data_IF_223145696694
#
_entry.id   IF_223145696694
#
_cell.length_a   1.000
_cell.length_b   1.000
_cell.length_c   1.000
_cell.angle_alpha   90.00
_cell.angle_beta   90.00
_cell.angle_gamma   90.00
#
_symmetry.space_group_name_H-M   'P 1'
#
loop_
_entity.id
_entity.type
_entity.pdbx_description
1 polymer ?
#
# COMPACT_ATOMS: atom_id res chain seq x y z
N UNK A 1 -22.81 -28.94 47.96
CA UNK A 1 -21.59 -29.94 48.01
C UNK A 1 -21.67 -30.57 46.07
N UNK A 2 -20.81 -30.24 45.49
CA UNK A 2 -18.75 -30.40 45.68
C UNK A 2 -18.66 -29.37 44.54
N UNK A 3 -17.42 -28.22 44.14
CA UNK A 3 -16.75 -27.91 43.24
C UNK A 3 -15.70 -28.78 43.23
N UNK A 4 -15.23 -28.91 41.68
CA UNK A 4 -14.61 -29.69 40.97
C UNK A 4 -13.40 -28.47 40.44
N UNK A 5 -12.47 -28.39 40.67
CA UNK A 5 -11.69 -27.30 40.67
C UNK A 5 -10.06 -27.90 39.85
N UNK A 6 -9.96 -27.81 38.53
CA UNK A 6 -8.60 -28.56 38.19
C UNK A 6 -7.67 -27.61 37.94
N UNK A 7 -6.10 -28.09 38.53
CA UNK A 7 -5.45 -27.18 38.48
C UNK A 7 -4.31 -26.78 37.27
N UNK A 8 -3.47 -26.04 37.50
CA UNK A 8 -2.72 -25.58 36.29
C UNK A 8 -1.18 -26.67 36.43
N UNK A 9 -0.73 -26.51 35.40
CA UNK A 9 0.61 -27.26 35.31
C UNK A 9 1.49 -26.75 34.11
N UNK A 10 2.05 -25.46 34.69
CA UNK A 10 3.38 -25.00 34.43
C UNK A 10 4.35 -26.01 34.13
N UNK A 11 4.78 -26.17 32.80
CA UNK A 11 6.27 -26.91 32.44
C UNK A 11 7.61 -26.38 32.02
N UNK A 12 8.26 -25.80 33.05
CA UNK A 12 9.33 -24.90 32.71
C UNK A 12 10.63 -26.27 32.62
N UNK A 13 10.84 -25.83 31.38
CA UNK A 13 12.51 -26.94 30.99
C UNK A 13 13.72 -26.34 30.66
N UNK A 14 14.31 -26.23 32.00
CA UNK A 14 15.48 -25.68 32.16
C UNK A 14 16.84 -26.94 31.67
N UNK A 15 17.29 -26.94 31.15
CA UNK A 15 18.34 -27.59 30.55
C UNK A 15 19.63 -26.77 30.82
N UNK A 16 20.60 -26.85 32.06
CA UNK A 16 21.95 -27.44 32.07
C UNK A 16 22.91 -27.85 31.76
N UNK A 17 23.30 -27.73 31.13
CA UNK A 17 24.68 -28.87 30.53
C UNK A 17 25.86 -28.42 30.88
N UNK A 18 27.12 -28.73 31.81
CA UNK A 18 27.92 -28.60 32.47
C UNK A 18 29.33 -28.56 31.52
N UNK A 19 30.22 -27.31 32.23
CA UNK A 19 31.27 -26.78 31.78
C UNK A 19 32.49 -28.20 31.82
N UNK A 20 33.20 -28.43 31.22
CA UNK A 20 35.02 -28.77 31.12
C UNK A 20 35.38 -28.54 29.73
N UNK A 21 36.76 -28.13 29.60
CA UNK A 21 37.94 -27.39 31.01
C UNK A 21 39.00 -27.49 29.52
N UNK A 22 39.62 -26.00 29.96
CA UNK A 22 41.13 -26.11 29.58
C UNK A 22 41.74 -25.62 28.06
N UNK A 23 41.93 -24.45 28.14
CA UNK A 23 43.49 -24.55 27.58
C UNK A 23 43.87 -24.44 26.21
N UNK A 24 44.10 -23.36 25.23
CA UNK A 24 44.96 -23.15 24.99
C UNK A 24 45.21 -21.24 24.34
N UNK A 25 46.20 -20.91 25.03
CA UNK A 25 46.16 -19.38 25.01
C UNK A 25 47.26 -19.43 23.51
N UNK A 26 46.59 -18.27 22.56
CA UNK A 26 47.49 -18.14 21.32
C UNK A 26 47.65 -16.58 21.33
N UNK A 27 48.06 -16.13 21.61
CA UNK A 27 47.95 -14.10 21.68
C UNK A 27 48.59 -13.86 19.95
N UNK A 28 47.60 -13.89 19.11
CA UNK A 28 48.28 -13.01 17.61
C UNK A 28 47.66 -11.83 17.95
N UNK A 29 49.27 -11.29 17.75
CA UNK A 29 49.06 -9.37 17.86
C UNK A 29 48.63 -9.40 16.41
N UNK A 30 47.54 -9.33 15.79
CA UNK A 30 47.43 -8.37 14.28
C UNK A 30 47.63 -7.00 14.64
N UNK A 31 48.36 -6.68 13.85
CA UNK A 31 48.49 -5.54 13.53
C UNK A 31 47.89 -4.26 13.23
N UNK A 32 46.70 -3.72 14.10
CA UNK A 32 45.71 -2.75 13.45
C UNK A 32 46.13 -2.28 12.55
N UNK A 33 45.85 -2.71 11.25
CA UNK A 33 46.01 -1.74 9.94
C UNK A 33 44.45 -0.75 10.28
N UNK A 34 44.55 0.90 10.89
CA UNK A 34 43.39 1.74 11.03
C UNK A 34 43.14 1.80 8.57
N UNK A 35 42.43 0.61 8.31
CA UNK A 35 41.73 0.93 7.01
C UNK A 35 40.72 2.06 7.17
N UNK A 36 40.99 2.82 7.00
CA UNK A 36 40.04 4.12 7.38
C UNK A 36 38.57 3.47 6.21
N UNK A 37 37.87 2.62 7.17
CA UNK A 37 36.82 2.10 6.45
C UNK A 37 35.75 3.36 5.60
N UNK A 38 35.77 4.05 4.72
CA UNK A 38 35.08 4.97 4.01
C UNK A 38 33.86 3.89 4.59
N UNK A 39 32.93 4.91 5.70
CA UNK A 39 31.68 4.86 5.79
C UNK A 39 31.05 4.85 4.56
N UNK A 40 30.66 3.85 3.44
CA UNK A 40 29.39 4.60 2.22
C UNK A 40 28.44 5.43 3.15
N UNK A 41 28.52 6.83 2.59
CA UNK A 41 27.45 7.39 3.23
C UNK A 41 26.74 7.20 1.86
N UNK A 42 25.26 6.18 2.61
CA UNK A 42 24.53 5.87 1.58
C UNK A 42 24.05 7.00 0.65
N UNK A 43 24.50 7.10 -0.28
CA UNK A 43 24.45 8.38 -1.31
C UNK A 43 22.84 8.86 -1.25
N UNK A 44 22.26 9.38 0.01
CA UNK A 44 20.88 10.21 -0.03
C UNK A 44 20.86 10.66 -2.01
N UNK A 45 20.49 10.05 -2.83
CA UNK A 45 20.16 10.37 -4.10
C UNK A 45 18.78 11.50 -3.45
N UNK A 46 19.15 13.25 -3.59
CA UNK A 46 18.46 13.71 -2.88
C UNK A 46 17.89 13.82 -4.56
N UNK A 47 16.83 13.35 -4.62
CA UNK A 47 15.94 13.83 -6.29
C UNK A 47 15.76 15.19 -5.37
N UNK A 48 16.03 15.84 -6.75
CA UNK A 48 15.97 17.43 -6.88
C UNK A 48 14.90 17.86 -7.34
N UNK A 49 13.91 18.32 -5.89
CA UNK A 49 12.50 18.56 -6.54
C UNK A 49 12.34 19.80 -7.86
N UNK A 50 13.35 19.58 -8.37
CA UNK A 50 13.68 20.94 -9.36
C UNK A 50 12.32 20.15 -10.32
N UNK A 51 11.50 21.58 -11.03
CA UNK A 51 10.64 21.11 -11.95
C UNK A 51 9.18 20.96 -11.23
N UNK A 52 9.38 20.96 -9.87
CA UNK A 52 8.11 21.13 -9.46
C UNK A 52 8.05 22.87 -8.83
N UNK A 53 6.41 22.72 -8.43
CA UNK A 53 5.78 23.89 -8.13
C UNK A 53 6.19 24.26 -6.59
N UNK A 54 7.34 25.00 -5.95
CA UNK A 54 7.23 25.18 -4.71
C UNK A 54 6.20 24.61 -3.91
N UNK A 55 6.26 23.89 -3.03
CA UNK A 55 5.54 23.96 -1.75
C UNK A 55 5.61 25.15 -1.22
N UNK A 56 6.17 25.79 -0.84
CA UNK A 56 6.99 27.07 0.04
C UNK A 56 5.26 27.93 0.06
N UNK A 57 5.09 27.89 1.24
CA UNK A 57 3.46 28.83 1.72
C UNK A 57 2.86 28.19 1.44
N UNK A 58 2.43 26.81 1.15
CA UNK A 58 1.30 25.80 1.09
C UNK A 58 0.38 25.57 2.83
N UNK A 59 -0.14 26.19 2.78
CA UNK A 59 -0.99 25.31 3.62
C UNK A 59 -0.53 23.65 4.15
N UNK A 60 -0.45 23.24 5.31
CA UNK A 60 -0.12 21.99 6.05
C UNK A 60 -1.57 20.47 5.31
N UNK A 61 -2.56 21.38 5.29
CA UNK A 61 -3.54 20.34 4.88
C UNK A 61 -3.53 20.18 3.00
N UNK A 62 -3.14 21.35 2.06
CA UNK A 62 -2.60 21.78 1.01
C UNK A 62 -1.72 20.79 0.68
N UNK A 63 -0.89 20.88 1.28
CA UNK A 63 0.25 19.99 1.49
C UNK A 63 0.35 18.33 1.16
N UNK A 64 -0.45 18.02 2.23
CA UNK A 64 -0.78 16.28 2.37
C UNK A 64 -1.56 16.19 1.49
N UNK A 65 -2.57 16.78 1.14
CA UNK A 65 -3.19 16.26 -0.35
C UNK A 65 -2.45 16.14 -1.62
N UNK A 66 -1.14 16.72 -1.98
CA UNK A 66 -0.58 16.64 -3.03
C UNK A 66 0.31 15.57 -2.82
N UNK A 67 0.81 15.26 -1.56
CA UNK A 67 1.52 14.47 -1.61
C UNK A 67 0.43 12.84 -1.34
N UNK A 68 -0.44 12.70 -1.14
CA UNK A 68 -1.21 11.68 -1.01
C UNK A 68 -2.28 11.69 -2.37
N UNK A 69 -2.19 12.47 -3.29
CA UNK A 69 -2.17 12.62 -4.84
C UNK A 69 -1.52 12.01 -5.70
N UNK A 70 -0.03 12.25 -5.37
CA UNK A 70 1.38 11.43 -5.60
C UNK A 70 1.10 10.50 -5.75
N UNK A 71 1.26 9.97 -4.21
CA UNK A 71 1.60 8.70 -4.06
C UNK A 71 0.27 7.57 -4.44
N UNK A 72 -0.88 8.67 -4.60
CA UNK A 72 -2.01 7.71 -5.03
C UNK A 72 -2.20 7.51 -6.87
N UNK A 73 -1.32 8.11 -7.51
CA UNK A 73 -1.23 7.76 -9.00
C UNK A 73 0.65 7.43 -8.92
N UNK A 74 1.35 6.78 -8.22
CA UNK A 74 2.33 6.18 -8.39
C UNK A 74 3.52 6.88 -8.31
N UNK A 75 3.75 8.45 -8.18
CA UNK A 75 4.09 9.27 -8.48
C UNK A 75 5.69 9.24 -7.63
N UNK A 76 6.57 8.12 -7.62
CA UNK A 76 7.56 8.37 -6.66
C UNK A 76 8.38 9.01 -6.38
N UNK A 77 9.19 10.13 -7.73
CA UNK A 77 9.71 10.90 -7.48
C UNK A 77 8.85 12.68 -6.59
N UNK A 78 7.55 12.61 -7.04
CA UNK A 78 6.80 13.69 -6.10
C UNK A 78 6.58 13.46 -5.05
N UNK A 79 6.52 12.07 -4.58
CA UNK A 79 6.01 11.33 -3.29
C UNK A 79 7.35 11.71 -2.62
N UNK A 80 8.75 10.95 -3.36
CA UNK A 80 9.77 11.51 -2.15
C UNK A 80 10.11 12.72 -1.64
N UNK A 81 9.65 13.86 -2.92
CA UNK A 81 10.15 14.83 -2.28
C UNK A 81 8.82 15.75 -1.45
N UNK A 82 7.72 15.63 -1.65
CA UNK A 82 6.44 16.18 -0.19
C UNK A 82 7.10 15.14 1.05
N UNK A 83 7.48 14.18 1.04
CA UNK A 83 7.24 12.81 2.29
C UNK A 83 8.80 12.82 2.75
N UNK A 84 9.15 12.56 3.96
CA UNK A 84 10.84 12.36 3.81
C UNK A 84 10.65 10.93 3.87
N UNK A 85 11.99 10.36 3.71
CA UNK A 85 12.19 8.91 3.02
C UNK A 85 11.67 7.99 4.12
N UNK A 86 11.59 8.45 5.59
CA UNK A 86 10.89 6.99 6.21
C UNK A 86 9.02 7.05 6.13
N UNK A 87 8.31 8.17 5.99
CA UNK A 87 7.32 8.34 5.29
C UNK A 87 6.82 7.67 3.55
N UNK A 88 7.99 8.23 3.03
CA UNK A 88 7.62 7.59 1.49
C UNK A 88 8.19 5.81 1.57
N UNK A 89 8.37 5.55 2.30
CA UNK A 89 8.50 4.20 2.52
C UNK A 89 7.56 3.31 2.85
N UNK A 90 6.95 4.03 3.85
CA UNK A 90 5.67 3.38 4.79
C UNK A 90 4.56 3.70 3.51
N UNK A 91 4.42 4.93 2.64
CA UNK A 91 3.25 4.64 2.05
C UNK A 91 3.44 3.90 1.00
N UNK A 92 4.84 3.41 0.50
CA UNK A 92 4.47 2.60 -1.17
C UNK A 92 4.54 0.87 -0.23
N UNK A 93 5.43 0.74 0.90
CA UNK A 93 5.02 -0.28 2.25
C UNK A 93 3.58 -0.78 1.87
N UNK A 94 2.69 0.12 1.88
CA UNK A 94 1.34 -0.41 2.03
C UNK A 94 0.94 -0.59 0.75
N UNK A 95 1.34 0.39 -0.04
CA UNK A 95 0.42 0.09 -1.65
C UNK A 95 1.25 1.02 -2.53
N UNK A 96 1.69 0.56 -3.92
CA UNK A 96 2.10 1.40 -4.38
C UNK A 96 1.29 1.00 -5.98
N UNK A 97 0.82 2.08 -5.91
CA UNK A 97 0.63 3.34 -5.64
C UNK A 97 -0.83 3.04 -4.49
N UNK A 98 -0.93 4.37 -3.43
CA UNK A 98 -2.02 4.32 -2.67
C UNK A 98 -3.36 4.31 -3.03
N UNK A 99 -3.78 4.16 -4.40
CA UNK A 99 -4.69 4.61 -5.47
C UNK A 99 -5.17 5.86 -4.48
N UNK A 100 -6.65 5.94 -5.72
CA UNK A 100 -7.36 7.31 -5.60
C UNK A 100 -8.72 7.59 -4.66
N UNK A 101 -8.65 6.37 -4.03
CA UNK A 101 -9.64 7.16 -3.00
C UNK A 101 -9.72 7.23 -2.02
N UNK A 102 -8.81 7.79 -1.87
CA UNK A 102 -8.25 8.54 -0.07
C UNK A 102 -9.31 10.16 0.07
N UNK A 103 -10.59 10.08 0.36
CA UNK A 103 -11.38 10.87 0.97
C UNK A 103 -10.50 11.68 2.38
N UNK A 104 -10.28 13.13 2.36
CA UNK A 104 -9.99 13.82 3.95
C UNK A 104 -11.37 13.81 4.42
N UNK A 105 -10.83 13.15 5.51
CA UNK A 105 -11.80 13.34 6.90
C UNK A 105 -11.87 13.76 8.21
N UNK A 106 -10.56 14.31 8.03
CA UNK A 106 -10.04 15.22 9.04
C UNK A 106 -8.94 15.93 9.17
N UNK A 107 -8.89 17.26 9.94
CA UNK A 107 -7.27 17.79 10.05
C UNK A 107 -7.39 18.55 11.38
N UNK A 108 -6.51 18.33 12.08
CA UNK A 108 -6.16 18.54 13.44
C UNK A 108 -4.78 18.87 13.52
N UNK A 109 -4.71 20.04 14.32
CA UNK A 109 -3.16 20.63 14.50
C UNK A 109 -2.77 20.63 16.03
N UNK A 110 -1.24 19.55 16.21
CA UNK A 110 -0.77 19.34 17.53
C UNK A 110 0.70 19.84 17.38
N UNK A 111 1.25 20.83 18.59
CA UNK A 111 2.72 20.70 18.35
C UNK A 111 3.24 21.18 17.11
N UNK A 112 2.99 22.28 16.56
CA UNK A 112 3.22 22.93 15.26
C UNK A 112 3.44 21.58 13.99
N UNK A 113 2.66 20.52 14.24
CA UNK A 113 2.52 19.72 13.19
C UNK A 113 0.86 19.80 12.99
N UNK A 114 0.51 19.40 11.29
CA UNK A 114 -0.66 19.16 11.18
C UNK A 114 -0.53 18.04 11.01
N UNK A 115 -1.86 17.35 11.53
CA UNK A 115 -2.50 15.45 11.15
C UNK A 115 -3.04 15.71 9.93
N UNK A 116 -3.46 15.22 9.25
CA UNK A 116 -4.08 15.23 8.22
C UNK A 116 -4.52 13.56 7.99
N UNK A 117 -6.30 13.64 8.27
CA UNK A 117 -6.44 11.87 7.93
C UNK A 117 -7.58 11.94 6.64
N UNK A 118 -7.30 10.65 6.03
CA UNK A 118 -7.56 10.33 5.20
C UNK A 118 -9.07 8.88 5.56
N UNK A 119 -9.92 8.70 4.68
CA UNK A 119 -10.20 7.67 5.13
C UNK A 119 -9.99 7.29 3.23
N UNK A 120 -9.91 5.73 3.07
CA UNK A 120 -10.00 5.27 1.74
C UNK A 120 -11.80 4.38 1.79
N UNK A 121 -12.17 4.65 0.95
CA UNK A 121 -14.04 4.60 0.35
C UNK A 121 -14.14 3.71 -0.25
N UNK A 122 -12.74 2.75 -0.84
CA UNK A 122 -12.92 1.42 -1.43
C UNK A 122 -12.77 0.29 -0.22
N UNK A 123 -11.85 0.64 0.34
CA UNK A 123 -10.85 -0.43 1.44
C UNK A 123 -11.62 -0.44 2.69
N UNK A 124 -11.63 0.68 3.45
CA UNK A 124 -12.57 0.95 4.56
C UNK A 124 -11.96 0.86 5.45
N UNK A 125 -10.33 1.70 5.25
CA UNK A 125 -9.53 2.07 6.56
C UNK A 125 -8.97 3.65 6.74
N UNK A 126 -8.11 4.03 7.54
CA UNK A 126 -7.75 5.39 7.66
C UNK A 126 -6.06 5.87 6.82
N UNK A 127 -5.60 6.51 6.66
CA UNK A 127 -4.31 7.47 6.56
C UNK A 127 -4.19 8.83 7.11
N UNK A 128 -3.50 8.85 8.08
CA UNK A 128 -3.41 10.07 8.76
C UNK A 128 -2.01 10.75 8.61
N UNK A 129 -1.40 11.68 7.59
CA UNK A 129 -0.07 12.26 7.59
C UNK A 129 0.44 13.55 8.79
N UNK A 130 1.17 13.58 9.19
CA UNK A 130 1.92 14.61 9.56
C UNK A 130 2.80 15.36 9.02
N UNK A 131 2.34 17.11 9.11
CA UNK A 131 3.38 17.88 8.05
C UNK A 131 3.39 19.14 9.67
N UNK A 132 4.88 18.82 9.57
CA UNK A 132 5.48 20.19 10.20
C UNK A 132 5.55 22.20 9.38
N UNK A 133 4.97 22.34 10.27
CA UNK A 133 4.46 23.57 9.91
C UNK A 133 5.74 24.30 9.93
N UNK A 134 6.65 24.16 10.73
CA UNK A 134 8.23 24.90 10.69
C UNK A 134 8.88 24.79 9.09
N UNK A 135 8.80 23.24 8.89
CA UNK A 135 9.35 22.92 7.78
C UNK A 135 8.91 23.58 6.71
N UNK A 136 7.49 23.79 6.59
CA UNK A 136 7.12 24.56 5.23
C UNK A 136 6.98 26.34 5.12
N UNK A 137 7.70 26.62 6.31
CA UNK A 137 8.06 28.01 6.42
C UNK A 137 9.47 28.54 6.88
N UNK A 138 10.42 27.91 7.37
CA UNK A 138 11.69 27.84 7.02
C UNK A 138 12.91 27.44 6.31
N UNK A 139 12.01 26.17 5.39
CA UNK A 139 12.61 25.45 4.67
C UNK A 139 12.13 26.09 3.19
N UNK A 140 12.50 25.45 2.08
CA UNK A 140 11.77 25.65 0.30
C UNK A 140 10.52 24.81 0.54
N UNK A 141 10.42 24.01 1.60
CA UNK A 141 8.94 23.48 1.96
C UNK A 141 8.88 22.00 1.82
N UNK A 142 9.90 21.52 1.43
CA UNK A 142 10.08 19.95 0.86
C UNK A 142 10.94 18.68 2.26
N UNK A 143 9.94 17.91 1.78
CA UNK A 143 9.95 16.76 3.13
C UNK A 143 9.12 17.34 4.60
N UNK A 144 8.37 18.01 3.82
CA UNK A 144 7.36 18.62 5.08
C UNK A 144 6.85 17.47 5.89
N UNK A 145 6.45 16.22 4.82
CA UNK A 145 5.26 15.41 5.45
C UNK A 145 6.45 14.28 6.09
N UNK A 146 6.15 14.19 7.66
CA UNK A 146 7.63 13.34 8.25
C UNK A 146 6.93 12.47 9.21
N UNK A 147 5.50 11.74 8.99
CA UNK A 147 4.85 10.57 9.42
C UNK A 147 3.83 10.42 8.49
N UNK A 148 3.37 9.31 8.33
CA UNK A 148 2.13 8.68 7.92
C UNK A 148 1.94 7.18 8.73
N UNK A 149 0.88 7.09 8.70
CA UNK A 149 0.00 5.97 9.58
C UNK A 149 -0.94 5.58 9.02
N UNK A 150 -1.37 4.32 9.10
CA UNK A 150 -2.57 3.04 8.54
C UNK A 150 -2.98 2.94 9.88
N UNK A 151 -4.29 3.24 9.54
CA UNK A 151 -5.47 2.26 11.05
C UNK A 151 -6.29 1.58 10.03
N UNK A 152 -6.51 0.05 10.57
CA UNK A 152 -7.63 -0.61 9.92
C UNK A 152 -7.46 -0.29 8.33
N UNK A 153 -6.46 -0.25 7.88
CA UNK A 153 -6.29 -0.43 6.29
C UNK A 153 -5.88 -1.54 5.79
N UNK A 154 -7.16 -1.97 5.10
CA UNK A 154 -6.82 -3.44 4.90
C UNK A 154 -5.44 -3.73 3.62
N UNK A 155 -4.29 -4.54 3.73
CA UNK A 155 -3.71 -4.77 3.20
C UNK A 155 -4.04 -4.56 1.45
N UNK A 156 -3.00 -4.32 0.60
CA UNK A 156 -3.43 -3.83 -1.13
C UNK A 156 -3.81 -4.71 -1.76
N UNK A 157 -5.03 -5.11 -2.37
CA UNK A 157 -5.67 -5.73 -2.74
C UNK A 157 -5.20 -6.52 -4.11
N UNK A 158 -4.99 -8.16 -3.69
CA UNK A 158 -4.75 -8.55 -4.51
C UNK A 158 -5.86 -8.96 -5.93
N UNK A 159 -5.06 -9.28 -7.10
CA UNK A 159 -5.94 -9.32 -8.40
C UNK A 159 -7.29 -9.67 -8.05
N UNK A 160 -7.38 -10.83 -7.51
CA UNK A 160 -8.77 -11.38 -7.03
C UNK A 160 -9.30 -10.50 -6.33
N UNK A 161 -8.75 -10.32 -5.51
CA UNK A 161 -10.00 -8.85 -4.86
C UNK A 161 -10.30 -7.70 -5.69
N UNK A 162 -9.52 -7.39 -6.32
CA UNK A 162 -9.57 -6.29 -7.57
C UNK A 162 -10.73 -6.16 -8.56
N UNK A 163 -10.26 -7.65 -9.18
CA UNK A 163 -11.63 -8.76 -9.99
C UNK A 163 -12.62 -8.73 -9.32
N UNK A 164 -12.62 -9.17 -8.26
CA UNK A 164 -14.35 -9.26 -7.49
C UNK A 164 -14.67 -7.81 -7.16
N UNK A 165 -14.39 -6.64 -7.09
CA UNK A 165 -14.56 -5.18 -7.15
C UNK A 165 -15.05 -4.53 -8.02
N UNK A 166 -14.34 -5.62 -9.07
CA UNK A 166 -14.94 -4.63 -10.81
C UNK A 166 -15.82 -5.19 -11.12
N UNK A 167 -16.51 -6.44 -11.15
CA UNK A 167 -17.89 -7.24 -10.71
C UNK A 167 -18.96 -6.54 -9.99
N UNK A 168 -18.25 -6.87 -9.20
CA UNK A 168 -19.49 -6.03 -7.88
C UNK A 168 -19.66 -4.14 -8.87
N UNK A 169 -19.18 -4.05 -9.07
CA UNK A 169 -19.10 -2.40 -9.17
C UNK A 169 -20.06 -2.28 -10.37
N UNK A 170 -20.24 -3.59 -11.73
CA UNK A 170 -20.34 -3.89 -13.13
C UNK A 170 -22.01 -4.60 -12.84
N UNK A 171 -22.49 -5.25 -11.42
CA UNK A 171 -23.25 -5.64 -10.66
C UNK A 171 -24.60 -4.25 -10.22
N UNK A 172 -23.69 -3.13 -9.72
CA UNK A 172 -24.56 -2.13 -9.59
C UNK A 172 -24.75 -0.82 -10.47
N UNK A 173 -23.75 -1.76 -11.89
CA UNK A 173 -24.17 -0.13 -13.00
C UNK A 173 -23.33 0.73 -12.58
N UNK A 174 -21.70 1.14 -11.42
CA UNK A 174 -21.39 1.68 -11.45
C UNK A 174 -20.15 2.37 -12.22
N UNK A 175 -20.24 3.09 -13.37
CA UNK A 175 -19.53 3.03 -14.92
C UNK A 175 -18.26 3.87 -14.27
N UNK A 176 -18.23 4.46 -12.81
CA UNK A 176 -17.21 5.09 -12.41
C UNK A 176 -15.97 4.52 -11.61
N UNK A 177 -16.76 3.62 -11.32
CA UNK A 177 -15.59 2.31 -9.99
C UNK A 177 -15.40 1.27 -11.73
N UNK A 178 -16.21 1.49 -12.45
CA UNK A 178 -16.10 0.13 -13.57
C UNK A 178 -14.65 0.65 -14.40
N UNK A 179 -14.33 2.09 -14.67
CA UNK A 179 -13.10 2.73 -15.37
C UNK A 179 -12.18 2.54 -14.32
N UNK A 180 -12.48 2.71 -12.89
CA UNK A 180 -11.26 2.79 -11.80
C UNK A 180 -10.75 1.43 -12.27
N UNK A 181 -11.25 0.52 -11.94
CA UNK A 181 -10.54 -0.81 -11.91
C UNK A 181 -10.16 -1.87 -13.43
N UNK A 182 -10.71 -1.23 -14.49
CA UNK A 182 -10.62 -1.73 -15.81
C UNK A 182 -10.25 -0.82 -16.60
N UNK A 183 -9.38 -1.24 -17.80
CA UNK A 183 -9.20 -0.18 -19.34
C UNK A 183 -10.23 0.00 -19.94
N UNK A 184 -10.51 1.42 -20.66
CA UNK A 184 -12.15 1.12 -21.26
C UNK A 184 -12.20 0.23 -22.41
N UNK A 185 -11.52 -0.68 -22.68
CA UNK A 185 -11.98 -1.50 -23.28
C UNK A 185 -12.31 -2.64 -22.82
N UNK A 186 -12.35 -2.76 -21.77
CA UNK A 186 -12.52 -3.64 -21.01
C UNK A 186 -14.15 -3.81 -20.15
N UNK A 187 -14.33 -2.25 -19.67
CA UNK A 187 -15.87 -1.34 -19.53
C UNK A 187 -16.53 -1.25 -20.49
N UNK A 188 -16.04 -1.37 -21.92
CA UNK A 188 -16.53 -1.04 -22.76
C UNK A 188 -17.58 -2.42 -23.02
N UNK A 189 -16.70 -3.40 -23.39
CA UNK A 189 -16.83 -4.73 -23.12
C UNK A 189 -18.17 -5.24 -22.31
N UNK A 190 -17.84 -5.07 -20.95
CA UNK A 190 -18.60 -5.61 -19.71
C UNK A 190 -20.14 -4.78 -20.23
N UNK A 191 -20.28 -3.61 -20.12
CA UNK A 191 -21.49 -2.58 -20.69
C UNK A 191 -21.86 -2.75 -22.03
N UNK A 192 -21.67 -3.66 -23.32
CA UNK A 192 -21.80 -4.61 -24.54
C UNK A 192 -22.47 -5.68 -24.20
N UNK A 193 -22.03 -6.93 -22.61
CA UNK A 193 -22.79 -8.03 -22.57
C UNK A 193 -24.30 -6.99 -21.58
N UNK A 194 -24.15 -6.62 -21.16
CA UNK A 194 -25.36 -5.68 -20.32
C UNK A 194 -24.74 -4.79 -19.64
N UNK A 195 -26.22 -3.40 -19.96
CA UNK A 195 -25.67 -1.87 -18.97
C UNK A 195 -25.19 -2.20 -17.27
N UNK A 196 -25.49 -3.15 -17.03
CA UNK A 196 -25.32 -3.66 -15.70
C UNK A 196 -25.32 -5.31 -15.62
N UNK A 197 -24.63 -5.89 -14.42
CA UNK A 197 -23.96 -6.87 -14.76
C UNK A 197 -25.26 -7.38 -13.71
N UNK A 198 -25.42 -7.11 -12.92
CA UNK A 198 -26.85 -8.01 -11.77
C UNK A 198 -25.35 -8.71 -11.04
N UNK A 199 -26.66 -9.43 -9.63
CA UNK A 199 -26.10 -9.39 -8.55
C UNK A 199 -25.28 -11.44 -8.77
N UNK A 200 -25.93 -11.88 -9.75
CA UNK A 200 -25.76 -13.46 -9.81
C UNK A 200 -24.24 -13.96 -10.20
N UNK A 201 -23.20 -13.18 -9.86
CA UNK A 201 -22.24 -13.35 -10.46
C UNK A 201 -21.25 -14.03 -9.27
N UNK A 202 -21.16 -15.25 -9.71
CA UNK A 202 -20.05 -16.26 -8.27
C UNK A 202 -18.56 -16.80 -8.85
N UNK A 203 -17.30 -16.34 -8.40
CA UNK A 203 -16.33 -16.61 -9.10
C UNK A 203 -16.29 -18.06 -8.78
N UNK A 204 -15.51 -18.93 -9.51
CA UNK A 204 -15.19 -19.91 -9.62
C UNK A 204 -14.30 -20.49 -9.68
N UNK A 205 -13.18 -19.63 -10.53
CA UNK A 205 -11.22 -19.59 -10.14
C UNK A 205 -10.84 -18.31 -10.31
N UNK A 206 -9.47 -18.85 -10.16
CA UNK A 206 -8.48 -17.82 -10.16
C UNK A 206 -7.48 -18.47 -10.48
N UNK A 207 -6.38 -18.19 -11.39
CA UNK A 207 -5.10 -18.53 -11.73
C UNK A 207 -4.39 -17.65 -12.44
N UNK A 208 -2.59 -18.01 -11.62
CA UNK A 208 -1.74 -16.74 -12.26
C UNK A 208 -0.85 -17.46 -13.55
N UNK A 209 -0.80 -16.36 -14.43
CA UNK A 209 -0.27 -17.05 -15.28
C UNK A 209 0.54 -15.90 -16.09
N UNK A 210 1.89 -15.74 -16.11
CA UNK A 210 2.85 -15.07 -16.89
C UNK A 210 2.08 -12.99 -16.68
N UNK A 211 2.48 -13.11 -15.19
CA UNK A 211 2.09 -11.67 -14.62
C UNK A 211 1.09 -11.11 -14.84
N UNK A 212 -0.53 -11.97 -14.89
CA UNK A 212 -1.56 -11.88 -15.06
C UNK A 212 -2.26 -13.01 -14.46
N UNK A 213 -3.18 -12.37 -13.79
CA UNK A 213 -4.29 -13.15 -12.89
C UNK A 213 -5.12 -13.74 -13.32
N UNK A 214 -6.28 -14.48 -13.94
CA UNK A 214 -7.40 -14.47 -14.76
C UNK A 214 -8.02 -15.02 -13.43
N UNK A 215 -9.17 -14.25 -13.77
CA UNK A 215 -10.24 -14.71 -12.58
C UNK A 215 -11.72 -15.09 -13.42
N UNK A 216 -12.27 -16.40 -13.26
CA UNK A 216 -13.16 -16.95 -13.69
C UNK A 216 -14.58 -16.83 -12.70
N UNK A 217 -16.01 -16.11 -13.21
CA UNK A 217 -17.02 -16.10 -12.94
C UNK A 217 -17.88 -16.93 -13.03
N UNK A 218 -18.66 -17.68 -13.00
CA UNK A 218 -20.25 -18.18 -13.43
C UNK A 218 -21.57 -17.64 -13.01
N UNK A 219 -21.92 -16.90 -14.02
CA UNK A 219 -23.51 -16.30 -13.67
C UNK A 219 -24.54 -17.72 -13.37
N UNK A 220 -25.28 -17.51 -12.13
CA UNK A 220 -26.02 -18.26 -11.59
C UNK A 220 -27.42 -18.43 -12.11
N UNK A 221 -27.62 -17.67 -12.80
CA UNK A 221 -29.20 -16.84 -13.30
C UNK A 221 -28.84 -17.51 -14.97
N UNK A 222 -27.94 -17.48 -15.37
CA UNK A 222 -27.84 -17.85 -17.06
C UNK A 222 -26.96 -18.44 -17.66
N UNK A 223 -26.31 -19.37 -16.17
CA UNK A 223 -25.43 -20.34 -17.15
C UNK A 223 -23.98 -19.89 -17.76
N UNK A 224 -24.01 -18.28 -18.01
CA UNK A 224 -22.56 -18.04 -18.70
C UNK A 224 -21.39 -17.71 -17.76
N UNK A 225 -20.09 -17.79 -18.25
CA UNK A 225 -18.83 -17.31 -17.89
C UNK A 225 -18.39 -15.62 -18.52
N UNK A 226 -17.54 -15.42 -17.11
CA UNK A 226 -16.80 -14.42 -17.78
C UNK A 226 -15.62 -14.50 -16.61
N UNK A 227 -14.41 -14.10 -17.68
CA UNK A 227 -13.28 -14.24 -16.75
C UNK A 227 -12.01 -12.79 -17.68
N UNK A 228 -11.79 -12.22 -16.67
CA UNK A 228 -11.32 -11.31 -16.46
C UNK A 228 -9.71 -11.67 -16.05
N UNK A 229 -8.52 -11.05 -16.80
CA UNK A 229 -7.40 -10.86 -16.57
C UNK A 229 -6.49 -9.40 -15.88
N UNK A 230 -5.95 -9.57 -14.84
CA UNK A 230 -5.78 -8.46 -13.80
C UNK A 230 -4.13 -8.53 -14.34
N UNK A 231 -4.39 -7.71 -14.40
CA UNK A 231 -2.24 -7.17 -14.46
C UNK A 231 -1.62 -7.15 -13.12
N UNK A 232 -0.60 -8.36 -12.95
CA UNK A 232 0.16 -8.62 -11.71
C UNK A 232 1.51 -6.84 -11.49
N UNK A 233 1.67 -7.14 -12.74
CA UNK A 233 2.20 -5.71 -12.74
C UNK A 233 1.90 -3.84 -12.57
N UNK A 234 0.51 -4.31 -13.64
CA UNK A 234 -0.48 -2.71 -12.78
C UNK A 234 -0.62 -2.89 -11.94
N UNK A 235 -0.81 -3.78 -11.23
CA UNK A 235 -1.57 -3.71 -9.78
C UNK A 235 -0.16 -3.25 -8.39
N UNK A 236 1.48 -4.23 -8.95
CA UNK A 236 1.95 -3.79 -8.35
C UNK A 236 2.98 -2.26 -8.21
N UNK A 237 2.39 -1.85 -9.85
CA UNK A 237 2.36 -0.27 -9.88
C UNK A 237 0.96 0.22 -9.63
N UNK A 238 0.36 -0.59 -9.39
CA UNK A 238 -1.06 0.64 -8.58
C UNK A 238 -1.74 0.75 -9.64
N UNK A 239 -1.50 0.50 -10.75
CA UNK A 239 -2.23 1.42 -11.89
C UNK A 239 -3.85 1.01 -11.81
N UNK A 240 -4.52 2.62 -11.90
CA UNK A 240 -5.92 2.12 -11.95
C UNK A 240 -6.06 1.75 -13.31
N UNK A 241 -7.13 0.52 -13.64
CA UNK A 241 -7.22 -0.04 -14.85
C UNK A 241 -6.63 -1.29 -14.68
N UNK A 242 -5.94 -1.91 -13.47
CA UNK A 242 -5.35 -3.34 -14.09
C UNK A 242 -6.54 -4.44 -14.38
N UNK A 243 -7.32 -4.15 -14.38
CA UNK A 243 -8.60 -4.92 -15.60
C UNK A 243 -8.07 -4.82 -17.26
N UNK A 244 -7.41 -6.05 -17.93
CA UNK A 244 -7.20 -5.35 -18.74
C UNK A 244 -7.50 -6.61 -20.12
N UNK A 245 -7.90 -7.31 -19.70
CA UNK A 245 -8.23 -8.54 -20.65
C UNK A 245 -10.00 -8.67 -20.41
N UNK A 246 -11.02 -9.56 -20.81
CA UNK A 246 -12.25 -9.82 -20.50
C UNK A 246 -12.20 -11.11 -21.49
N UNK A 247 -12.87 -12.35 -21.34
CA UNK A 247 -13.76 -13.08 -22.65
C UNK A 247 -15.17 -13.63 -21.39
N UNK A 248 -15.83 -13.49 -22.50
CA UNK A 248 -17.48 -13.52 -21.98
C UNK A 248 -18.12 -15.16 -22.70
N UNK A 249 -18.37 -15.97 -22.23
CA UNK A 249 -18.65 -17.44 -22.98
C UNK A 249 -20.08 -18.06 -22.58
#
# INVERSE_FOLDING_TARGET
MGKGYIRLGRSIVRRRIKVLGAAAALTIVAPLVLVSGSAASAAVTTATCNGMASPARLDAVSYADRLVRAWGRGDRPATDCYASAATARTLFGQATPGGIHWRRVSAEGAAGTIYVTYHDDARGGNLTIGVQNVGLRESDGWHAAYTARFQEEPRAWGPVAWSDNLVRAWGRGDKTWMSYYATPAVVSSLTHISPTGGPSWRRVAAEGAAGTTYVTYHNDANGHQLVLGISNVGLSQGDAHAAYRIQYR
#
